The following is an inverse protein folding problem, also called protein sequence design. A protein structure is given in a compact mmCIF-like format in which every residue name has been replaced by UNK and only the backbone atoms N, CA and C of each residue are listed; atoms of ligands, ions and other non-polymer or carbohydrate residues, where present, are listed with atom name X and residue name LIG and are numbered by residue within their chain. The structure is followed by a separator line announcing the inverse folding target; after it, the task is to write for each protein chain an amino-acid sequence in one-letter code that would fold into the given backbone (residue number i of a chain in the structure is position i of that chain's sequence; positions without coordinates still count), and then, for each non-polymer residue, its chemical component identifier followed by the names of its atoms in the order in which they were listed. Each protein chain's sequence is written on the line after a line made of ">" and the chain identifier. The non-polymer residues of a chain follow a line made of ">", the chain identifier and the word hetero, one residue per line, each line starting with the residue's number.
data_IF_532457895636
#
_entry.id   IF_532457895636
#
_cell.length_a   1.000
_cell.length_b   1.000
_cell.length_c   1.000
_cell.angle_alpha   90.00
_cell.angle_beta   90.00
_cell.angle_gamma   90.00
#
_symmetry.space_group_name_H-M   'P 1'
#
loop_
_entity.id
_entity.type
_entity.pdbx_description
1 polymer ?
#
# COMPACT_ATOMS: atom_id res chain seq x y z
N UNK A 1 20.74 11.86 -6.05
CA UNK A 1 19.45 11.30 -5.42
C UNK A 1 19.78 10.11 -4.41
N UNK A 2 19.71 9.98 -2.94
CA UNK A 2 19.69 8.50 -2.56
C UNK A 2 18.72 8.00 -2.34
N UNK A 3 18.88 6.72 -1.91
CA UNK A 3 18.02 5.66 -1.81
C UNK A 3 16.84 5.61 -1.48
N UNK A 4 16.44 6.74 -0.38
CA UNK A 4 15.53 7.23 0.27
C UNK A 4 14.49 8.16 -0.55
N UNK A 5 15.64 9.06 -0.91
CA UNK A 5 14.91 10.13 -1.88
C UNK A 5 14.06 9.63 -3.41
N UNK A 6 14.81 8.30 -3.94
CA UNK A 6 14.71 7.59 -4.82
C UNK A 6 12.73 6.75 -4.51
N UNK A 7 12.67 5.80 -3.13
CA UNK A 7 11.79 5.68 -2.16
C UNK A 7 10.54 6.51 -2.45
N UNK A 8 10.69 7.57 -2.05
CA UNK A 8 10.09 8.89 -1.86
C UNK A 8 9.26 9.40 -3.20
N UNK A 9 10.29 9.18 -4.24
CA UNK A 9 9.57 9.83 -5.82
C UNK A 9 8.88 8.33 -6.33
N UNK A 10 9.18 7.16 -6.14
CA UNK A 10 8.51 5.87 -6.58
C UNK A 10 6.96 6.21 -5.92
N UNK A 11 7.16 6.17 -4.57
CA UNK A 11 5.92 6.43 -3.79
C UNK A 11 4.80 7.93 -3.96
N UNK A 12 5.62 8.78 -3.99
CA UNK A 12 4.70 10.46 -4.26
C UNK A 12 4.25 9.86 -6.40
N UNK A 13 4.73 9.29 -6.93
CA UNK A 13 3.91 8.96 -8.62
C UNK A 13 3.11 7.96 -8.16
N UNK A 14 3.39 6.87 -6.84
CA UNK A 14 2.57 5.57 -6.71
C UNK A 14 0.76 6.40 -6.70
N UNK A 15 1.01 7.48 -5.55
CA UNK A 15 0.13 8.78 -5.03
C UNK A 15 -0.27 9.24 -6.39
N UNK A 16 0.04 10.10 -7.32
CA UNK A 16 -0.41 10.83 -8.48
C UNK A 16 -0.79 9.75 -9.98
N UNK A 17 -0.29 8.97 -9.65
CA UNK A 17 -0.63 7.77 -10.86
C UNK A 17 -2.23 6.98 -9.90
N UNK A 18 -2.53 6.85 -8.59
CA UNK A 18 -3.66 7.10 -8.46
C UNK A 18 -5.14 7.27 -8.41
N UNK A 19 -4.81 9.01 -8.16
CA UNK A 19 -5.13 10.03 -7.51
C UNK A 19 -5.77 10.97 -9.09
N UNK A 20 -4.78 10.81 -9.96
CA UNK A 20 -5.00 11.57 -11.11
C UNK A 20 -5.58 11.04 -12.43
N UNK A 21 -4.94 10.22 -12.73
CA UNK A 21 -4.80 8.87 -13.85
C UNK A 21 -5.19 7.99 -13.65
N UNK A 22 -6.36 7.46 -12.50
CA UNK A 22 -6.89 6.36 -12.54
C UNK A 22 -5.52 4.84 -13.37
N UNK A 23 -4.99 5.03 -13.04
CA UNK A 23 -3.54 4.17 -13.44
C UNK A 23 -3.25 3.53 -12.61
N UNK A 24 -4.16 2.45 -11.92
CA UNK A 24 -3.60 1.34 -10.75
C UNK A 24 -2.23 0.97 -10.68
N UNK A 25 -2.50 0.32 -12.20
CA UNK A 25 -1.54 -1.11 -12.14
C UNK A 25 -0.28 -0.54 -12.23
N UNK A 26 0.46 0.84 -12.76
CA UNK A 26 1.22 1.44 -12.68
C UNK A 26 1.05 2.15 -10.79
N UNK A 27 0.57 2.51 -10.54
CA UNK A 27 0.34 2.80 -8.93
C UNK A 27 0.79 1.25 -8.06
N UNK A 28 0.56 0.72 -7.86
CA UNK A 28 0.58 -0.79 -7.13
C UNK A 28 1.72 -0.58 -7.73
N UNK A 29 2.57 -1.17 -8.80
CA UNK A 29 4.12 -1.46 -8.87
C UNK A 29 4.62 -0.09 -8.48
N UNK A 30 4.59 1.14 -8.85
CA UNK A 30 5.67 1.89 -8.01
C UNK A 30 5.25 2.05 -6.58
N UNK A 31 4.10 1.85 -5.62
CA UNK A 31 3.94 1.09 -4.52
C UNK A 31 4.86 0.37 -4.10
N UNK A 32 4.69 -1.00 -4.43
CA UNK A 32 6.00 -2.26 -4.25
C UNK A 32 6.94 -1.67 -4.76
N UNK A 33 7.33 -1.07 -5.42
CA UNK A 33 9.04 -0.47 -5.60
C UNK A 33 9.90 0.64 -4.31
N UNK A 34 8.82 0.97 -3.85
CA UNK A 34 9.01 1.98 -3.01
C UNK A 34 8.94 1.46 -1.48
N UNK A 35 8.29 0.58 -1.56
CA UNK A 35 7.99 -0.57 -0.59
C UNK A 35 9.26 -1.48 -0.28
N UNK A 36 10.12 -1.52 -1.32
CA UNK A 36 11.24 -2.74 -1.59
C UNK A 36 12.40 -2.09 -1.21
N UNK A 37 12.64 -0.54 -1.62
CA UNK A 37 14.12 0.30 -1.32
C UNK A 37 13.57 0.57 0.49
N UNK A 38 12.32 1.19 0.83
CA UNK A 38 12.04 1.26 2.15
C UNK A 38 12.64 0.10 2.95
N UNK A 39 11.94 -0.85 2.56
CA UNK A 39 11.91 -2.70 3.20
C UNK A 39 13.81 -2.69 3.43
N UNK A 40 14.40 -2.47 2.45
CA UNK A 40 15.79 -3.12 2.49
C UNK A 40 16.62 -1.89 3.74
N UNK A 41 16.07 -1.01 3.99
CA UNK A 41 16.99 -0.25 4.45
C UNK A 41 16.72 -0.27 5.63
N UNK A 42 15.76 -1.12 6.09
CA UNK A 42 15.19 -1.56 7.41
C UNK A 42 15.01 -2.49 8.16
N UNK A 43 14.91 -3.74 7.22
CA UNK A 43 15.89 -4.95 7.85
C UNK A 43 14.21 -5.73 8.71
N UNK A 44 12.79 -5.02 7.85
CA UNK A 44 11.63 -5.76 8.87
C UNK A 44 10.49 -5.63 7.41
N UNK A 45 9.75 -6.65 7.61
CA UNK A 45 8.55 -6.60 6.61
C UNK A 45 7.51 -5.61 7.64
N UNK A 46 7.25 -4.42 6.86
CA UNK A 46 5.97 -4.02 7.40
C UNK A 46 4.72 -4.27 6.17
N UNK A 47 4.87 -5.09 5.80
CA UNK A 47 3.49 -5.73 5.43
C UNK A 47 3.36 -6.81 6.54
N UNK A 48 3.52 -7.35 7.02
CA UNK A 48 2.92 -8.24 7.96
C UNK A 48 2.22 -7.45 9.20
N UNK A 49 2.51 -6.77 9.60
CA UNK A 49 2.34 -5.23 10.53
C UNK A 49 1.20 -4.81 10.12
N UNK A 50 1.05 -4.37 9.32
CA UNK A 50 0.03 -3.47 8.01
C UNK A 50 -1.53 -4.55 7.90
N UNK A 51 -1.10 -5.86 7.95
CA UNK A 51 -1.70 -7.09 7.52
C UNK A 51 -2.48 -7.37 9.18
N UNK A 52 -2.03 -7.31 9.89
CA UNK A 52 -2.13 -7.20 10.99
C UNK A 52 -3.29 -6.65 12.34
N UNK A 53 -2.69 -5.20 11.59
CA UNK A 53 -3.62 -3.94 12.10
C UNK A 53 -4.81 -4.06 11.79
N UNK A 54 -4.85 -3.72 10.19
CA UNK A 54 -6.35 -4.23 8.97
C UNK A 54 -7.39 -5.46 10.00
N UNK A 55 -6.89 -6.56 10.19
CA UNK A 55 -7.13 -8.06 10.92
C UNK A 55 -7.67 -7.43 12.00
N UNK A 56 -6.72 -7.46 13.18
CA UNK A 56 -7.19 -6.32 14.79
C UNK A 56 -8.64 -5.46 14.59
N UNK A 57 -8.67 -4.56 13.37
CA UNK A 57 -9.32 -3.70 13.91
C UNK A 57 -11.13 -4.30 13.19
N UNK A 58 -10.88 -5.05 11.95
CA UNK A 58 -11.94 -5.47 11.34
C UNK A 58 -12.31 -6.86 11.71
N UNK A 59 -11.80 -7.55 12.86
CA UNK A 59 -12.41 -8.72 13.35
C UNK A 59 -12.21 -9.62 12.46
N UNK A 60 -11.35 -9.63 11.44
CA UNK A 60 -10.64 -10.72 10.46
C UNK A 60 -9.24 -11.66 10.99
N UNK A 61 -9.46 -12.59 10.07
CA UNK A 61 -8.27 -13.01 10.01
C UNK A 61 -6.39 -12.26 9.59
N UNK A 62 -5.82 -12.42 9.89
CA UNK A 62 -4.51 -11.84 8.94
C UNK A 62 -4.14 -12.21 8.18
N UNK A 63 -4.59 -13.70 8.07
CA UNK A 63 -4.21 -14.68 6.26
C UNK A 63 -5.41 -14.18 5.54
N UNK A 64 -6.36 -13.95 5.98
CA UNK A 64 -7.57 -13.39 5.14
C UNK A 64 -6.82 -12.07 4.68
N UNK A 65 -6.85 -11.11 4.93
CA UNK A 65 -5.88 -9.92 5.03
C UNK A 65 -5.33 -9.60 3.69
N UNK A 66 -4.16 -10.91 4.43
CA UNK A 66 -2.91 -10.86 3.38
C UNK A 66 -3.27 -11.47 2.30
N UNK A 67 -4.00 -12.58 2.08
CA UNK A 67 -4.61 -13.06 0.63
C UNK A 67 -4.73 -11.86 -0.30
N UNK A 68 -5.59 -10.85 0.81
CA UNK A 68 -6.69 -10.03 -0.56
C UNK A 68 -5.84 -8.48 -0.90
N UNK A 69 -4.53 -8.25 0.14
CA UNK A 69 -3.88 -7.53 -0.59
C UNK A 69 -2.94 -7.97 -1.43
N UNK A 70 -2.63 -9.39 -1.38
CA UNK A 70 -1.50 -9.84 -2.23
C UNK A 70 -2.45 -10.53 -3.24
N UNK A 71 -3.74 -10.23 -3.34
CA UNK A 71 -4.69 -11.08 -4.42
C UNK A 71 -3.86 -10.58 -6.04
N UNK A 72 -4.22 -8.83 -5.97
CA UNK A 72 -3.60 -8.32 -7.35
C UNK A 72 -2.07 -8.35 -7.76
N UNK A 73 -1.77 -8.62 -6.91
CA UNK A 73 0.21 -8.24 -6.40
C UNK A 73 0.49 -9.81 -7.56
N UNK A 74 -0.20 -10.76 -7.14
CA UNK A 74 0.08 -12.58 -6.85
C UNK A 74 -0.22 -12.73 -8.63
N UNK A 75 -1.51 -11.51 -8.65
CA UNK A 75 -2.40 -12.02 -10.10
C UNK A 75 -1.63 -11.28 -11.08
N UNK A 76 -0.74 -9.80 -10.69
CA UNK A 76 0.53 -9.64 -12.22
C UNK A 76 1.81 -10.06 -11.87
N UNK A 77 2.41 -11.04 -10.63
CA UNK A 77 3.55 -11.95 -10.81
C UNK A 77 3.38 -13.35 -11.79
N UNK A 78 2.10 -13.77 -11.52
CA UNK A 78 1.32 -15.06 -12.38
C UNK A 78 0.88 -15.29 -13.25
N UNK A 79 0.38 -13.77 -13.31
CA UNK A 79 -0.41 -13.88 -14.57
C UNK A 79 0.10 -13.89 -15.94
N UNK A 80 -0.50 -14.88 -16.57
CA UNK A 80 -0.28 -15.42 -18.05
C UNK A 80 -0.32 -14.25 -18.94
N UNK A 81 0.72 -13.98 -19.80
CA UNK A 81 0.27 -12.94 -20.87
C UNK A 81 -0.93 -12.77 -21.65
N UNK A 82 -1.56 -14.10 -22.10
CA UNK A 82 -2.08 -14.54 -22.65
C UNK A 82 -3.65 -14.63 -22.31
N UNK A 83 -3.85 -14.20 -20.74
CA UNK A 83 -4.87 -14.16 -19.68
C UNK A 83 -5.17 -12.91 -20.05
N UNK A 84 -7.25 -12.77 -20.30
CA UNK A 84 -7.59 -11.35 -20.59
C UNK A 84 -7.56 -11.00 -18.97
N UNK A 85 -7.30 -9.57 -19.20
CA UNK A 85 -7.34 -9.14 -17.67
C UNK A 85 -8.99 -8.93 -17.47
N UNK A 86 -10.11 -9.68 -17.53
CA UNK A 86 -11.24 -9.75 -17.06
C UNK A 86 -11.40 -10.58 -16.02
N UNK A 87 -10.35 -11.05 -15.46
CA UNK A 87 -9.97 -11.76 -14.23
C UNK A 87 -10.42 -10.60 -12.61
N UNK A 88 -10.38 -9.69 -12.86
CA UNK A 88 -10.28 -8.82 -12.17
C UNK A 88 -10.92 -7.52 -12.44
N UNK A 89 -11.88 -6.55 -11.45
CA UNK A 89 -12.87 -5.97 -11.60
C UNK A 89 -11.55 -4.39 -11.38
N UNK A 90 -12.11 -3.21 -11.46
CA UNK A 90 -11.75 -2.34 -11.67
C UNK A 90 -11.48 -1.38 -9.91
N UNK A 91 -12.54 -2.18 -9.32
CA UNK A 91 -12.79 -2.03 -7.86
C UNK A 91 -11.47 -3.23 -7.17
N UNK A 92 -10.90 -4.06 -7.44
CA UNK A 92 -10.03 -4.70 -7.23
C UNK A 92 -8.83 -4.06 -6.95
N UNK A 93 -8.60 -3.84 -8.51
CA UNK A 93 -7.00 -3.16 -8.90
C UNK A 93 -7.31 -1.48 -8.34
N UNK A 94 -8.09 -0.71 -7.91
CA UNK A 94 -8.16 0.32 -6.86
C UNK A 94 -8.64 -0.22 -5.54
N UNK A 95 -8.67 -0.65 -4.85
CA UNK A 95 -8.75 -1.63 -3.95
C UNK A 95 -7.03 -2.18 -3.31
N UNK A 96 -6.37 -2.42 -4.17
CA UNK A 96 -5.03 -3.46 -4.56
C UNK A 96 -4.16 -2.25 -4.20
N UNK A 97 -4.16 -0.79 -5.10
CA UNK A 97 -3.30 -0.26 -5.37
C UNK A 97 -3.73 0.84 -3.66
N UNK A 98 -4.67 0.70 -3.35
CA UNK A 98 -4.62 1.85 -1.98
C UNK A 98 -4.12 0.92 -0.49
N UNK A 99 -4.07 -0.30 -0.96
CA UNK A 99 -3.22 -1.03 0.38
C UNK A 99 -2.15 -0.95 0.08
N UNK A 100 -1.81 -1.01 -1.21
CA UNK A 100 -0.11 -0.66 -1.50
C UNK A 100 0.52 0.50 -1.27
N UNK A 101 -0.29 1.42 -1.35
CA UNK A 101 0.15 2.83 -1.02
C UNK A 101 0.51 3.02 0.14
N UNK A 102 -0.65 2.66 1.05
CA UNK A 102 -0.64 2.66 2.58
C UNK A 102 0.51 1.53 2.72
N UNK A 103 0.76 0.39 2.37
CA UNK A 103 2.11 -0.03 3.27
C UNK A 103 3.60 0.64 2.70
N UNK A 104 3.87 1.25 1.79
CA UNK A 104 4.82 2.19 1.21
C UNK A 104 4.41 3.02 1.73
N UNK A 105 3.76 3.84 2.58
CA UNK A 105 3.65 5.09 3.55
C UNK A 105 4.00 4.44 4.77
N UNK A 106 3.55 3.07 5.66
CA UNK A 106 3.83 2.75 6.62
C UNK A 106 5.59 2.70 6.58
N UNK A 107 6.17 2.07 5.44
CA UNK A 107 7.71 1.87 5.63
C UNK A 107 8.41 3.19 5.72
N UNK A 108 7.80 4.12 4.97
CA UNK A 108 8.09 5.24 4.70
C UNK A 108 8.18 5.98 5.93
N UNK A 109 7.38 5.79 7.05
CA UNK A 109 6.75 6.96 8.44
C UNK A 109 7.88 5.94 9.22
N UNK A 110 7.35 4.98 9.16
CA UNK A 110 8.84 4.30 10.08
C UNK A 110 10.56 5.26 10.01
N UNK A 111 10.67 4.85 8.74
CA UNK A 111 12.11 5.30 8.49
C UNK A 111 11.98 6.74 8.49
N UNK A 112 11.08 7.28 8.56
CA UNK A 112 10.95 9.35 8.43
C UNK A 112 9.96 9.65 9.31
N UNK A 113 10.03 9.48 10.69
CA UNK A 113 8.42 9.62 11.23
C UNK A 113 7.74 11.10 11.00
N UNK A 114 8.66 12.11 10.68
CA UNK A 114 7.97 13.74 10.55
C UNK A 114 7.59 13.38 8.97
N UNK A 115 7.61 12.34 7.91
CA UNK A 115 7.08 12.61 6.69
C UNK A 115 5.75 12.85 6.49
N UNK A 116 5.04 13.53 6.06
CA UNK A 116 3.87 14.15 5.80
C UNK A 116 3.67 14.83 4.46
N UNK A 117 3.52 14.76 3.30
CA UNK A 117 3.70 15.51 2.04
C UNK A 117 1.71 15.35 1.85
N UNK A 118 1.87 17.00 1.55
CA UNK A 118 0.13 17.56 1.08
C UNK A 118 -0.43 16.32 0.17
N UNK A 119 0.57 15.67 -0.61
CA UNK A 119 -0.16 14.47 -1.73
C UNK A 119 -0.22 12.72 -1.06
N UNK A 120 -0.15 13.12 0.25
CA UNK A 120 0.01 11.89 0.86
C UNK A 120 -1.33 12.11 1.38
N UNK A 121 -1.53 13.59 2.38
CA UNK A 121 -3.04 13.80 3.06
C UNK A 121 -4.26 14.08 2.20
N UNK A 122 -3.56 14.07 0.90
CA UNK A 122 -5.29 14.38 -0.19
C UNK A 122 -5.38 13.06 -0.15
N UNK A 123 -4.22 11.94 -0.58
CA UNK A 123 -4.58 10.27 -1.03
C UNK A 123 -5.47 9.93 0.25
N UNK A 124 -4.93 10.08 1.36
CA UNK A 124 -5.62 9.82 2.70
C UNK A 124 -6.93 10.09 2.92
N UNK A 125 -7.55 11.46 2.43
CA UNK A 125 -8.70 11.69 2.50
C UNK A 125 -9.45 11.32 1.53
N UNK A 126 -8.69 11.09 0.47
CA UNK A 126 -9.81 10.46 -0.97
C UNK A 126 -10.19 9.22 -0.28
N UNK A 127 -8.92 8.24 0.16
CA UNK A 127 -9.26 7.09 0.72
C UNK A 127 -10.42 6.93 1.72
N UNK A 128 -10.59 7.95 2.87
CA UNK A 128 -11.72 7.76 3.25
C UNK A 128 -13.13 7.52 2.77
N UNK A 129 -13.74 7.89 1.61
CA UNK A 129 -14.24 7.84 0.85
C UNK A 129 -15.00 6.40 0.39
N UNK A 130 -13.82 5.32 0.33
CA UNK A 130 -13.94 4.41 0.15
C UNK A 130 -13.90 3.27 1.48
N UNK A 131 -14.87 2.41 1.28
CA UNK A 131 -15.06 1.34 2.01
C UNK A 131 -14.57 0.37 1.77
N UNK A 132 -13.99 -0.60 2.41
CA UNK A 132 -13.52 -1.98 2.18
C UNK A 132 -12.75 -2.56 3.82
N UNK A 133 -13.22 -3.70 4.19
CA UNK A 133 -13.06 -4.61 5.41
C UNK A 133 -11.38 -4.99 5.33
N UNK A 134 -10.76 -4.62 3.99
CA UNK A 134 -9.85 -5.16 3.82
C UNK A 134 -8.24 -3.94 3.68
N UNK A 135 -9.11 -2.18 4.16
CA UNK A 135 -8.34 -1.17 4.19
C UNK A 135 -8.42 -0.74 5.65
N UNK A 136 -6.93 -0.12 5.87
CA UNK A 136 -7.58 1.06 6.88
C UNK A 136 -8.31 2.11 6.67
N UNK A 137 -9.23 2.41 8.31
CA UNK A 137 -10.23 3.36 7.86
C UNK A 137 -9.99 4.66 8.86
N UNK A 138 -10.73 5.62 8.81
CA UNK A 138 -10.29 6.60 9.78
C UNK A 138 -9.65 6.61 11.30
N UNK A 139 -9.65 5.39 11.56
CA UNK A 139 -9.25 4.89 13.11
C UNK A 139 -7.77 4.49 12.82
N UNK A 140 -7.11 4.74 12.07
CA UNK A 140 -5.69 3.39 11.77
C UNK A 140 -4.66 4.75 12.15
N UNK A 141 -4.67 4.21 13.62
CA UNK A 141 -3.38 4.73 14.34
C UNK A 141 -1.56 4.04 14.10
N UNK A 142 -1.03 4.61 13.28
CA UNK A 142 0.21 4.46 12.75
C UNK A 142 1.23 4.34 14.43
N UNK A 143 1.14 5.30 15.00
CA UNK A 143 1.72 5.06 16.34
C UNK A 143 1.67 3.18 16.78
N UNK A 144 0.59 3.01 16.57
CA UNK A 144 0.31 1.09 16.89
C UNK A 144 1.20 0.26 16.35
N UNK A 145 2.13 0.96 15.37
CA UNK A 145 3.40 -0.28 14.38
C UNK A 145 4.05 0.13 15.41
N UNK A 146 4.42 -0.82 16.42
CA UNK A 146 5.75 -0.50 16.93
C UNK A 146 6.11 -1.83 16.40
N UNK A 147 7.37 -1.72 15.99
CA UNK A 147 8.13 -2.60 15.41
C UNK A 147 9.15 -3.19 16.36
N UNK A 148 9.04 -3.78 17.15
CA UNK A 148 10.25 -4.22 18.22
C UNK A 148 11.37 -3.84 17.51
N UNK A 149 12.34 -2.89 18.21
CA UNK A 149 13.51 -2.60 17.79
C UNK A 149 14.80 -4.06 18.13
#
# INVERSE_FOLDING_TARGET
>A
MNQIETGIVQFEWAIKLYLYETAFIPAITLAGAAEGIFGELKNGYVFHRVSENIAFKNNLQTKQVSQEINKVRNWLKHGDCNKAFDDLNEQEFQAAAISRIIIAATALIYLKPDYMSNLFIQFMQHTQTYHSDFLPDDSFDWNTIEVEK
#
